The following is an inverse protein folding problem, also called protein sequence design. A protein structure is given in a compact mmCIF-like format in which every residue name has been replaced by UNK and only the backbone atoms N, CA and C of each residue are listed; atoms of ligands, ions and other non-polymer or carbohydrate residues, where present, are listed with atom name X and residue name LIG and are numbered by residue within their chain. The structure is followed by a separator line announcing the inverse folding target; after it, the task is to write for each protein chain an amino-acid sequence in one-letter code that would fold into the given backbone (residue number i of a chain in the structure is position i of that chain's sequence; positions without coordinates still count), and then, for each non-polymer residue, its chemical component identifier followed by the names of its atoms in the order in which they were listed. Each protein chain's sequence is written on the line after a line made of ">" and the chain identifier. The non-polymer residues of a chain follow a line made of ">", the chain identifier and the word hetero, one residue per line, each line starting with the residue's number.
data_IF_943436906062
#
_entry.id   IF_943436906062
#
_cell.length_a   1.000
_cell.length_b   1.000
_cell.length_c   1.000
_cell.angle_alpha   90.00
_cell.angle_beta   90.00
_cell.angle_gamma   90.00
#
_symmetry.space_group_name_H-M   'P 1'
#
loop_
_entity.id
_entity.type
_entity.pdbx_description
1 polymer ?
#
# COMPACT_ATOMS: atom_id res chain seq x y z
N UNK A 1 3.83 -25.24 -23.45
CA UNK A 1 3.28 -25.57 -21.85
C UNK A 1 3.42 -24.12 -21.14
N UNK A 2 2.40 -23.20 -20.82
CA UNK A 2 2.60 -21.92 -19.93
C UNK A 2 3.08 -21.89 -19.03
N UNK A 3 4.04 -21.72 -18.63
CA UNK A 3 4.91 -22.08 -17.40
C UNK A 3 3.82 -20.88 -16.84
N UNK A 4 2.85 -20.53 -15.76
CA UNK A 4 2.08 -19.44 -14.67
C UNK A 4 3.19 -19.21 -13.62
N UNK A 5 4.50 -17.91 -13.89
CA UNK A 5 5.18 -17.65 -12.90
C UNK A 5 4.43 -17.08 -12.07
N UNK A 6 4.98 -17.71 -10.34
CA UNK A 6 4.40 -17.13 -9.31
C UNK A 6 4.20 -15.72 -9.11
N UNK A 7 3.46 -15.12 -8.34
CA UNK A 7 3.20 -13.64 -8.05
C UNK A 7 4.32 -13.23 -6.74
N UNK A 8 4.55 -12.11 -6.31
CA UNK A 8 5.39 -11.97 -5.07
C UNK A 8 4.06 -10.92 -4.68
N UNK A 9 4.14 -11.26 -3.66
CA UNK A 9 3.12 -10.40 -2.47
C UNK A 9 4.06 -9.89 -1.50
N UNK A 10 4.18 -8.62 -1.63
CA UNK A 10 4.41 -7.47 -1.27
C UNK A 10 3.23 -6.58 0.00
N UNK A 11 3.43 -6.53 1.01
CA UNK A 11 2.75 -5.21 2.34
C UNK A 11 3.09 -4.08 2.33
N UNK A 12 3.14 -3.21 2.13
CA UNK A 12 3.81 -1.70 2.64
C UNK A 12 2.23 -1.14 3.97
N UNK A 13 3.09 -0.89 4.73
CA UNK A 13 2.03 -0.46 6.25
C UNK A 13 2.43 1.01 6.33
N UNK A 14 2.36 1.73 7.11
CA UNK A 14 3.01 3.09 8.00
C UNK A 14 2.77 2.17 9.50
N UNK A 15 3.90 2.76 10.87
CA UNK A 15 4.18 2.60 12.03
C UNK A 15 3.67 3.55 12.17
N UNK A 16 3.20 3.42 13.73
CA UNK A 16 2.77 4.61 14.34
C UNK A 16 3.67 4.64 15.99
N UNK A 17 4.01 2.82 16.32
CA UNK A 17 5.03 2.86 17.16
C UNK A 17 6.61 1.84 16.53
N UNK A 18 7.24 2.73 16.01
CA UNK A 18 8.42 1.40 15.31
C UNK A 18 8.93 0.73 16.57
N UNK A 19 9.16 1.12 17.81
CA UNK A 19 10.14 0.77 18.45
C UNK A 19 9.34 -0.64 19.39
N UNK A 20 8.02 -0.57 19.48
CA UNK A 20 7.86 -1.81 19.78
C UNK A 20 7.08 -2.93 18.79
N UNK A 21 7.12 -2.23 17.45
CA UNK A 21 6.96 -3.49 16.02
C UNK A 21 8.69 -4.39 16.32
N UNK A 22 10.05 -3.04 16.07
CA UNK A 22 11.11 -4.09 16.15
C UNK A 22 11.08 -5.04 16.84
N UNK A 23 10.75 -4.76 18.17
CA UNK A 23 10.84 -5.96 19.50
C UNK A 23 10.20 -6.83 18.89
N UNK A 24 8.61 -6.66 18.56
CA UNK A 24 8.03 -7.79 18.07
C UNK A 24 8.65 -8.50 17.12
N UNK A 25 8.75 -8.80 16.30
CA UNK A 25 9.90 -8.86 15.03
C UNK A 25 10.78 -9.67 15.80
N UNK A 26 11.57 -9.16 16.44
CA UNK A 26 13.03 -9.38 16.74
C UNK A 26 12.73 -10.33 18.04
N UNK A 27 11.86 -10.90 18.08
CA UNK A 27 11.41 -11.33 19.73
C UNK A 27 11.17 -13.15 19.54
N UNK A 28 12.36 -14.15 19.77
CA UNK A 28 11.97 -14.94 20.05
C UNK A 28 11.03 -15.83 20.70
N UNK A 29 10.83 -14.95 21.93
CA UNK A 29 9.62 -15.44 22.46
C UNK A 29 8.23 -15.01 22.32
N UNK A 30 8.11 -13.89 20.92
CA UNK A 30 6.70 -13.79 20.76
C UNK A 30 6.81 -14.59 19.06
N UNK A 31 7.75 -14.73 18.54
CA UNK A 31 8.04 -15.76 17.24
C UNK A 31 8.31 -16.88 17.14
N UNK A 32 7.68 -18.14 16.88
CA UNK A 32 7.94 -19.02 17.08
C UNK A 32 8.53 -19.71 16.23
N UNK A 33 8.64 -19.11 15.30
CA UNK A 33 9.62 -19.29 13.84
C UNK A 33 10.47 -18.04 13.37
N UNK A 34 11.46 -18.00 14.01
CA UNK A 34 12.31 -16.44 13.93
C UNK A 34 13.18 -17.18 13.36
N UNK A 35 14.16 -16.75 12.22
CA UNK A 35 15.15 -17.17 11.72
C UNK A 35 16.35 -16.54 11.50
N UNK A 36 16.33 -15.08 11.13
CA UNK A 36 17.53 -14.27 11.71
C UNK A 36 16.50 -12.78 11.69
N UNK A 37 17.34 -11.98 12.33
CA UNK A 37 17.20 -10.76 12.42
C UNK A 37 18.65 -9.82 12.10
N UNK A 38 18.08 -8.60 11.32
CA UNK A 38 19.46 -7.73 10.65
C UNK A 38 19.14 -6.47 11.00
N UNK A 39 20.09 -5.41 11.62
CA UNK A 39 19.68 -4.15 11.81
C UNK A 39 20.93 -3.64 11.34
N UNK A 40 20.71 -2.23 10.37
CA UNK A 40 21.80 -1.67 10.13
C UNK A 40 22.19 -0.15 10.55
N UNK A 41 21.24 -0.34 11.85
CA UNK A 41 21.47 1.06 12.84
C UNK A 41 21.08 0.49 14.13
N UNK A 42 22.04 0.93 15.32
CA UNK A 42 21.63 0.90 16.87
C UNK A 42 20.00 1.12 17.17
N UNK A 43 19.47 0.69 18.24
CA UNK A 43 18.10 0.67 19.09
C UNK A 43 18.22 2.10 19.15
N UNK A 44 19.15 3.19 19.44
CA UNK A 44 19.32 4.77 19.83
C UNK A 44 18.82 5.53 18.92
N UNK A 45 19.51 5.05 17.34
CA UNK A 45 18.61 5.72 16.15
C UNK A 45 17.55 5.75 15.99
N UNK A 46 16.68 4.64 16.69
CA UNK A 46 15.35 4.21 16.32
C UNK A 46 14.79 5.39 17.50
N UNK A 47 15.10 4.94 18.34
CA UNK A 47 14.54 5.94 19.73
C UNK A 47 14.94 7.79 19.23
N UNK A 48 16.18 8.33 18.77
CA UNK A 48 16.27 9.68 18.43
C UNK A 48 15.42 9.56 17.58
N UNK A 49 14.89 8.77 16.32
CA UNK A 49 13.86 8.75 14.84
C UNK A 49 12.61 9.12 15.32
N UNK A 50 12.22 8.65 16.38
CA UNK A 50 10.92 8.79 17.04
C UNK A 50 10.47 10.08 17.54
N UNK A 51 11.20 10.54 18.52
CA UNK A 51 11.33 11.67 19.62
C UNK A 51 11.08 12.60 18.00
N UNK A 52 11.80 12.79 16.92
CA UNK A 52 12.34 14.32 16.04
C UNK A 52 10.80 13.84 15.44
N UNK A 53 10.46 12.79 15.06
CA UNK A 53 9.17 12.52 13.54
C UNK A 53 8.21 13.26 15.12
N UNK A 54 8.12 12.73 15.87
CA UNK A 54 6.86 13.05 17.38
C UNK A 54 6.90 14.73 17.35
N UNK A 55 8.52 14.87 17.44
CA UNK A 55 8.41 16.98 17.54
C UNK A 55 7.64 17.27 16.32
N UNK A 56 8.20 16.80 15.10
CA UNK A 56 7.85 17.53 13.97
C UNK A 56 6.81 17.46 13.36
N UNK A 57 5.62 16.50 13.91
CA UNK A 57 4.38 16.21 13.50
C UNK A 57 3.37 16.93 14.33
N UNK A 58 3.83 17.14 16.02
CA UNK A 58 3.33 18.17 16.68
C UNK A 58 3.41 19.82 16.28
N UNK A 59 4.91 19.86 15.69
CA UNK A 59 4.96 21.60 15.58
C UNK A 59 4.00 21.90 13.87
N UNK A 60 3.37 20.51 13.13
CA UNK A 60 2.98 20.72 12.22
C UNK A 60 1.71 20.83 12.32
N UNK A 61 1.06 21.01 13.44
CA UNK A 61 -0.69 21.30 13.76
C UNK A 61 -1.72 20.27 12.90
N UNK A 62 -0.89 18.77 12.21
CA UNK A 62 -1.27 17.87 11.26
C UNK A 62 -2.38 16.86 12.20
N UNK A 63 -3.81 16.95 12.27
CA UNK A 63 -4.56 15.95 12.77
C UNK A 63 -3.91 14.56 11.92
N UNK A 64 -4.50 13.47 13.22
CA UNK A 64 -3.91 12.19 12.96
C UNK A 64 -3.04 11.58 14.04
N UNK A 65 -2.23 10.83 12.96
CA UNK A 65 -1.57 9.95 13.83
C UNK A 65 -0.24 10.07 13.50
N UNK A 66 1.14 10.00 14.33
CA UNK A 66 2.46 10.18 13.66
C UNK A 66 2.82 9.44 12.61
N UNK A 67 3.10 9.28 12.05
CA UNK A 67 4.01 8.18 11.23
C UNK A 67 5.47 7.76 11.62
N UNK A 68 5.88 7.62 12.36
CA UNK A 68 6.76 6.79 13.15
C UNK A 68 8.57 6.18 12.06
N UNK A 69 8.13 5.42 11.23
CA UNK A 69 8.86 4.62 10.31
C UNK A 69 7.56 3.70 9.16
N UNK A 70 8.40 3.23 8.60
CA UNK A 70 7.59 2.02 7.34
C UNK A 70 7.81 0.60 7.70
N UNK A 71 7.20 0.05 7.16
CA UNK A 71 7.76 -1.26 7.05
C UNK A 71 6.50 -2.09 5.56
N UNK A 72 7.67 -2.61 5.05
CA UNK A 72 7.58 -3.95 4.12
C UNK A 72 6.94 -5.59 4.56
N UNK A 73 6.71 -6.13 4.42
CA UNK A 73 6.27 -7.25 4.43
C UNK A 73 6.44 -8.35 3.24
N UNK A 74 7.65 -9.16 2.58
CA UNK A 74 7.85 -9.86 1.75
C UNK A 74 7.77 -11.16 1.74
N UNK A 75 7.25 -11.39 1.12
CA UNK A 75 6.76 -13.34 1.24
C UNK A 75 7.51 -13.77 0.13
N UNK A 76 8.10 -14.62 0.70
CA UNK A 76 9.55 -15.46 -0.13
C UNK A 76 9.02 -16.71 -0.48
N UNK A 77 9.83 -17.08 -1.43
CA UNK A 77 8.75 -18.33 -2.37
C UNK A 77 9.54 -19.53 -1.53
N UNK A 78 8.92 -20.54 -1.19
CA UNK A 78 9.45 -21.74 0.13
C UNK A 78 10.68 -22.10 -0.20
N UNK A 79 11.44 -22.20 -1.40
CA UNK A 79 12.40 -22.53 -1.87
C UNK A 79 13.44 -21.83 -1.48
N UNK A 80 13.07 -20.92 -1.12
CA UNK A 80 14.66 -19.98 -0.52
C UNK A 80 14.59 -20.59 1.00
N UNK A 81 13.85 -21.36 2.11
CA UNK A 81 14.13 -21.71 3.14
C UNK A 81 14.78 -23.10 2.80
N UNK A 82 15.89 -23.08 1.61
CA UNK A 82 17.45 -23.70 1.37
C UNK A 82 18.79 -22.62 1.04
N UNK A 83 18.33 -21.66 1.87
CA UNK A 83 19.41 -20.47 2.07
C UNK A 83 19.62 -20.11 3.31
N UNK A 84 20.95 -19.86 3.83
CA UNK A 84 21.11 -19.62 4.53
C UNK A 84 20.41 -18.18 5.18
N UNK A 85 19.39 -18.28 6.35
CA UNK A 85 18.98 -17.09 6.50
C UNK A 85 19.38 -15.53 6.92
N UNK A 86 20.64 -15.85 7.68
CA UNK A 86 21.55 -14.49 7.88
C UNK A 86 21.84 -13.56 6.45
N UNK A 87 22.31 -14.63 5.47
CA UNK A 87 22.51 -13.87 4.59
C UNK A 87 21.84 -13.88 3.87
N UNK A 88 20.98 -14.09 3.53
CA UNK A 88 19.36 -14.17 3.12
C UNK A 88 18.93 -12.62 3.62
N UNK A 89 18.88 -12.53 4.66
CA UNK A 89 18.06 -11.41 5.17
C UNK A 89 18.81 -10.21 5.11
N UNK A 90 20.32 -10.34 5.55
CA UNK A 90 20.96 -8.99 5.30
C UNK A 90 21.42 -8.51 3.36
N UNK A 91 21.20 -9.77 2.67
CA UNK A 91 21.44 -9.53 1.03
C UNK A 91 20.05 -8.98 1.00
N UNK A 92 18.77 -8.60 1.49
CA UNK A 92 17.77 -7.82 1.01
C UNK A 92 17.61 -6.80 1.56
N UNK A 93 18.11 -6.84 2.88
CA UNK A 93 18.13 -5.74 3.73
C UNK A 93 19.28 -4.35 3.76
N UNK A 94 20.29 -4.88 3.07
CA UNK A 94 21.58 -3.67 2.53
C UNK A 94 21.24 -3.54 0.69
N UNK A 95 20.73 -4.10 0.50
CA UNK A 95 20.22 -4.10 -0.98
C UNK A 95 19.29 -2.85 -0.76
N UNK A 96 18.45 -3.17 0.22
CA UNK A 96 17.04 -1.85 0.16
C UNK A 96 18.00 -0.15 0.84
N UNK A 97 18.51 -0.62 1.46
CA UNK A 97 19.49 0.45 2.37
C UNK A 97 19.98 1.56 1.32
N UNK A 98 20.85 0.24 0.43
CA UNK A 98 22.04 0.95 -0.45
C UNK A 98 20.71 1.75 -1.60
N UNK A 99 19.57 0.61 -1.74
CA UNK A 99 18.64 1.95 -3.09
C UNK A 99 18.09 3.03 -2.90
N UNK A 100 17.93 2.97 -1.39
CA UNK A 100 16.79 4.64 -0.82
C UNK A 100 17.62 4.97 -0.04
N UNK A 101 18.41 4.93 0.35
CA UNK A 101 19.91 5.60 1.30
C UNK A 101 18.80 5.77 2.83
N UNK A 102 18.73 4.25 3.84
CA UNK A 102 17.61 4.65 4.60
C UNK A 102 18.45 3.62 5.60
N UNK A 103 18.15 3.52 6.90
CA UNK A 103 18.41 2.46 8.16
C UNK A 103 17.18 1.70 7.82
N UNK A 104 17.72 0.44 8.04
CA UNK A 104 16.72 -0.55 8.24
C UNK A 104 16.59 -1.51 9.59
N UNK A 105 15.41 -2.11 9.85
CA UNK A 105 15.76 -3.01 11.50
C UNK A 105 14.96 -4.42 10.55
N UNK A 106 15.12 -5.69 10.13
CA UNK A 106 14.68 -6.80 9.57
C UNK A 106 14.80 -7.62 10.36
N UNK A 107 13.69 -8.77 9.99
CA UNK A 107 13.40 -9.95 10.50
C UNK A 107 12.91 -11.21 9.50
N UNK A 108 13.52 -12.35 9.51
CA UNK A 108 13.10 -13.42 8.91
C UNK A 108 12.04 -14.34 9.58
N UNK A 109 11.05 -14.71 9.21
CA UNK A 109 9.86 -15.91 10.08
C UNK A 109 9.08 -16.71 9.19
N UNK A 110 9.24 -17.69 9.47
CA UNK A 110 7.86 -18.03 9.34
C UNK A 110 6.78 -18.22 10.49
N UNK A 111 4.98 -18.24 9.47
CA UNK A 111 3.93 -18.16 10.12
C UNK A 111 4.21 -19.54 10.96
N UNK A 112 2.82 -19.68 12.18
CA UNK A 112 2.65 -20.64 12.81
C UNK A 112 2.84 -22.16 12.07
N UNK A 113 2.33 -22.05 10.98
CA UNK A 113 1.87 -23.23 9.95
C UNK A 113 2.55 -23.64 9.06
N UNK A 114 3.74 -22.78 9.08
CA UNK A 114 5.51 -22.87 8.54
C UNK A 114 4.99 -22.99 6.45
N UNK A 115 3.91 -22.08 6.44
CA UNK A 115 3.15 -21.73 4.97
C UNK A 115 3.43 -20.13 4.41
N UNK A 116 4.30 -19.63 4.86
CA UNK A 116 4.03 -18.28 4.68
C UNK A 116 5.23 -18.02 4.83
N UNK A 117 6.90 -17.96 4.38
CA UNK A 117 8.26 -17.62 4.73
C UNK A 117 8.05 -16.46 4.13
N UNK A 118 8.54 -15.24 5.20
CA UNK A 118 8.65 -13.56 4.79
C UNK A 118 9.51 -12.24 5.47
N UNK A 119 10.12 -11.79 5.32
CA UNK A 119 10.76 -11.14 5.42
C UNK A 119 9.85 -9.80 6.00
N UNK A 120 9.91 -9.08 7.43
CA UNK A 120 9.56 -8.05 8.14
C UNK A 120 10.26 -6.90 7.48
N UNK A 121 10.24 -6.06 6.76
CA UNK A 121 11.43 -5.09 6.93
C UNK A 121 10.93 -3.56 7.08
N UNK A 122 11.55 -3.35 8.20
CA UNK A 122 11.39 -1.87 8.96
C UNK A 122 12.15 -0.92 8.23
N UNK A 123 11.94 0.80 7.94
CA UNK A 123 13.03 1.17 7.43
C UNK A 123 12.31 3.12 7.47
N UNK A 124 13.37 3.68 8.16
CA UNK A 124 13.39 5.02 8.33
C UNK A 124 12.80 5.90 7.31
N UNK A 125 12.18 6.76 7.19
CA UNK A 125 11.98 8.04 6.10
C UNK A 125 12.77 8.82 6.34
N UNK A 126 13.68 9.05 7.22
CA UNK A 126 15.10 10.11 7.01
C UNK A 126 16.41 9.35 7.20
N UNK A 127 17.28 10.58 6.73
CA UNK A 127 19.08 9.96 7.14
C UNK A 127 19.30 11.10 8.46
N UNK A 128 20.15 10.22 9.43
CA UNK A 128 20.45 10.62 10.36
C UNK A 128 21.62 12.07 10.08
N UNK A 129 21.91 13.10 10.30
CA UNK A 129 22.79 14.38 9.89
C UNK A 129 23.94 13.43 10.54
N UNK A 130 25.07 14.26 10.00
CA UNK A 130 26.68 13.94 10.33
C UNK A 130 26.65 14.82 11.80
N UNK A 131 26.44 15.80 11.67
CA UNK A 131 26.38 16.80 12.72
C UNK A 131 24.37 17.18 13.30
N UNK A 132 24.56 17.43 14.37
CA UNK A 132 23.22 17.98 14.84
C UNK A 132 23.07 19.84 14.32
N UNK A 133 22.17 20.20 13.35
CA UNK A 133 21.54 21.29 12.78
C UNK A 133 21.00 21.99 14.00
N UNK A 134 21.23 23.12 14.57
CA UNK A 134 20.45 23.91 16.11
C UNK A 134 20.42 25.11 15.22
N UNK A 135 18.94 25.24 15.75
CA UNK A 135 18.45 26.52 15.33
C UNK A 135 18.67 27.56 16.63
N UNK A 136 19.39 28.52 16.26
CA UNK A 136 19.54 29.74 17.73
C UNK A 136 18.62 30.85 18.07
N UNK A 137 17.92 31.01 18.49
CA UNK A 137 17.40 32.47 19.00
C UNK A 137 17.55 33.79 18.54
N UNK A 138 17.34 34.34 17.74
CA UNK A 138 17.28 35.93 17.39
C UNK A 138 17.14 36.97 18.15
N UNK A 139 15.60 36.54 18.95
CA UNK A 139 15.36 37.29 19.63
C UNK A 139 14.72 35.93 21.35
N UNK A 140 13.87 36.37 22.08
CA UNK A 140 13.05 35.81 23.01
C UNK A 140 12.06 35.39 22.13
N UNK A 141 12.06 33.96 22.58
CA UNK A 141 11.17 33.22 22.17
C UNK A 141 10.49 32.86 23.27
N UNK A 142 8.84 32.92 23.02
CA UNK A 142 7.94 32.19 24.28
C UNK A 142 7.27 30.73 23.33
N UNK A 143 7.05 30.15 24.16
CA UNK A 143 6.09 28.74 23.67
C UNK A 143 5.31 27.93 25.27
N UNK A 144 3.96 28.12 24.79
CA UNK A 144 2.84 27.28 25.24
C UNK A 144 3.32 25.80 25.79
N UNK A 145 2.30 25.10 26.64
CA UNK A 145 2.44 24.27 27.36
C UNK A 145 2.43 22.94 26.37
N UNK A 146 2.36 23.11 24.84
CA UNK A 146 2.26 21.95 24.29
C UNK A 146 3.34 22.34 22.90
N UNK A 147 4.29 23.50 23.48
CA UNK A 147 5.68 23.54 22.70
C UNK A 147 4.94 24.25 21.64
N UNK A 148 3.95 24.50 21.41
CA UNK A 148 3.49 25.93 20.24
C UNK A 148 4.17 27.28 20.41
N UNK A 149 5.13 27.82 19.22
CA UNK A 149 5.39 28.99 19.90
C UNK A 149 3.87 30.01 19.89
N UNK A 150 4.50 31.22 20.71
CA UNK A 150 3.42 32.36 21.12
C UNK A 150 3.92 33.54 20.48
N UNK A 151 3.07 34.34 19.64
CA UNK A 151 4.16 35.30 18.78
C UNK A 151 4.56 36.32 19.83
N UNK A 152 4.02 36.98 21.25
CA UNK A 152 4.21 38.24 22.33
C UNK A 152 4.78 37.41 23.27
N UNK A 153 5.30 38.36 23.98
CA UNK A 153 5.26 38.20 25.43
C UNK A 153 4.03 38.39 26.40
N UNK A 154 3.06 38.76 26.04
CA UNK A 154 1.88 38.85 26.28
C UNK A 154 0.80 38.16 26.48
N UNK A 155 1.03 37.07 25.57
CA UNK A 155 0.09 36.03 25.28
C UNK A 155 1.05 35.02 26.14
N UNK A 156 2.09 35.07 26.67
CA UNK A 156 2.53 34.07 27.61
C UNK A 156 2.83 34.09 29.00
N UNK A 157 2.52 35.56 29.51
CA UNK A 157 2.84 36.09 30.13
C UNK A 157 1.45 37.12 31.14
N UNK A 158 1.80 37.28 32.30
CA UNK A 158 0.62 37.67 32.84
C UNK A 158 1.84 39.06 34.16
N UNK A 159 0.78 39.81 35.33
CA UNK A 159 1.28 40.71 36.04
C UNK A 159 2.11 40.16 36.98
N UNK A 160 1.87 38.17 37.06
CA UNK A 160 3.17 37.45 37.69
C UNK A 160 4.25 37.33 36.97
N UNK A 161 4.18 37.02 36.11
CA UNK A 161 5.48 36.91 34.72
C UNK A 161 5.02 35.86 33.94
N UNK A 162 5.69 34.84 34.05
CA UNK A 162 5.33 33.40 32.80
C UNK A 162 4.10 32.73 33.07
N UNK A 163 2.85 32.60 32.33
CA UNK A 163 2.06 31.70 32.25
C UNK A 163 1.95 30.35 32.57
N UNK A 164 1.70 29.42 33.93
CA UNK A 164 1.55 28.68 34.32
C UNK A 164 2.10 27.02 32.75
N UNK A 165 3.46 26.62 32.83
CA UNK A 165 3.99 25.58 32.04
C UNK A 165 4.43 26.07 30.41
N UNK A 166 4.11 27.90 30.15
CA UNK A 166 4.96 28.42 29.40
C UNK A 166 6.21 28.56 29.38
N UNK A 167 7.13 28.56 28.52
CA UNK A 167 8.58 28.65 28.53
C UNK A 167 9.28 30.03 27.70
N UNK A 168 9.98 30.63 28.22
CA UNK A 168 10.75 31.38 27.10
C UNK A 168 12.26 31.16 27.39
N UNK A 169 12.98 30.68 26.00
CA UNK A 169 13.97 30.93 25.35
C UNK A 169 14.28 32.25 24.98
N UNK A 170 15.87 32.40 25.89
CA UNK A 170 16.33 33.68 25.64
C UNK A 170 17.37 33.81 23.97
N UNK A 171 17.11 35.13 23.48
CA UNK A 171 17.94 35.20 22.08
C UNK A 171 19.45 34.23 22.75
N UNK A 172 20.30 33.84 22.05
CA UNK A 172 21.52 33.37 21.80
C UNK A 172 21.24 31.88 22.19
N UNK A 173 20.19 31.49 22.90
CA UNK A 173 19.87 30.28 22.78
C UNK A 173 19.07 28.88 21.99
N UNK A 174 19.79 27.96 21.54
CA UNK A 174 19.56 27.34 20.80
C UNK A 174 17.77 26.58 21.41
N UNK A 175 16.92 26.81 20.64
CA UNK A 175 15.50 26.73 20.15
C UNK A 175 14.93 24.96 19.60
N UNK A 176 15.81 24.72 18.74
CA UNK A 176 15.56 23.66 18.22
C UNK A 176 16.29 22.99 17.79
N UNK A 177 16.48 21.45 17.90
CA UNK A 177 18.03 20.65 17.41
C UNK A 177 17.23 19.51 16.32
N UNK A 178 18.09 19.60 15.67
CA UNK A 178 17.54 18.21 14.47
C UNK A 178 18.66 17.31 14.32
N UNK A 179 18.84 15.99 14.38
CA UNK A 179 19.50 14.82 14.47
C UNK A 179 19.12 14.47 13.20
N UNK A 180 18.12 14.38 12.04
CA UNK A 180 17.61 13.94 11.39
C UNK A 180 17.28 15.28 10.11
N UNK A 181 17.94 14.46 8.57
CA UNK A 181 16.92 14.96 7.86
C UNK A 181 15.18 14.92 7.74
N UNK A 182 15.15 16.43 7.01
CA UNK A 182 13.84 16.06 6.59
C UNK A 182 13.04 14.77 5.70
N UNK A 183 11.39 14.45 6.12
CA UNK A 183 11.11 13.01 5.94
C UNK A 183 11.33 12.84 4.07
N UNK A 184 12.04 12.10 3.31
CA UNK A 184 12.10 12.07 2.03
C UNK A 184 10.47 11.92 1.11
N UNK A 185 10.31 12.97 0.26
CA UNK A 185 9.38 12.62 -0.31
C UNK A 185 9.02 11.41 -1.36
N UNK A 186 10.02 10.94 -1.52
CA UNK A 186 10.17 9.66 -2.41
C UNK A 186 9.12 8.58 -1.74
N UNK A 187 8.98 8.40 -1.06
CA UNK A 187 8.61 7.61 0.10
C UNK A 187 6.91 7.93 0.32
N UNK A 188 6.21 9.25 -0.21
CA UNK A 188 4.78 9.65 -0.35
C UNK A 188 4.21 9.82 -1.44
N UNK A 189 4.98 9.17 -2.97
CA UNK A 189 5.38 9.50 -4.32
C UNK A 189 3.76 7.76 -4.31
N UNK A 190 3.07 7.99 -5.58
CA UNK A 190 1.79 6.88 -5.52
C UNK A 190 2.68 5.38 -5.91
N UNK A 191 3.46 5.38 -7.01
CA UNK A 191 4.57 4.87 -7.75
C UNK A 191 5.53 3.99 -6.67
N UNK A 192 5.86 4.78 -5.71
CA UNK A 192 7.00 4.04 -4.54
C UNK A 192 6.27 2.62 -4.42
N UNK A 193 5.36 2.39 -3.88
CA UNK A 193 4.91 0.59 -3.62
C UNK A 193 5.61 -0.16 -4.80
N UNK A 194 4.81 0.58 -5.83
CA UNK A 194 5.07 -0.23 -6.95
C UNK A 194 6.54 -1.02 -7.31
N UNK A 195 7.16 0.52 -7.54
CA UNK A 195 8.57 0.37 -7.66
C UNK A 195 9.46 -0.29 -6.51
N UNK A 196 9.04 -0.66 -5.25
CA UNK A 196 9.42 -1.37 -4.46
C UNK A 196 9.12 -2.38 -4.40
N UNK A 197 7.99 -3.14 -5.17
CA UNK A 197 7.49 -4.38 -5.08
C UNK A 197 8.26 -5.27 -6.52
N UNK A 198 8.27 -3.87 -7.30
CA UNK A 198 9.89 -4.44 -8.68
C UNK A 198 10.78 -5.09 -7.86
N UNK A 199 11.59 -4.05 -7.24
CA UNK A 199 12.41 -3.88 -6.87
C UNK A 199 12.64 -5.37 -6.07
N UNK A 200 11.91 -5.87 -5.18
CA UNK A 200 11.69 -6.81 -4.46
C UNK A 200 11.87 -8.18 -5.24
N UNK A 201 11.22 -7.73 -6.32
CA UNK A 201 10.98 -9.30 -7.03
C UNK A 201 12.09 -9.56 -7.67
N UNK A 202 12.86 -8.42 -8.38
CA UNK A 202 14.26 -8.93 -8.92
C UNK A 202 15.16 -9.36 -8.13
N UNK A 203 15.01 -9.16 -6.75
CA UNK A 203 15.79 -9.71 -5.43
C UNK A 203 15.82 -10.73 -5.73
N UNK A 204 14.39 -11.46 -5.57
CA UNK A 204 14.38 -12.45 -5.32
C UNK A 204 13.97 -13.91 -6.79
N UNK A 205 14.12 -13.08 -7.94
CA UNK A 205 14.64 -13.65 -9.15
C UNK A 205 16.13 -14.06 -9.73
N UNK A 206 16.76 -13.24 -8.57
CA UNK A 206 18.10 -13.44 -8.99
C UNK A 206 18.58 -14.77 -8.13
N UNK A 207 18.07 -15.57 -7.11
CA UNK A 207 18.50 -16.14 -6.39
C UNK A 207 17.51 -17.58 -6.95
N UNK A 208 16.48 -17.52 -7.88
CA UNK A 208 15.45 -18.92 -8.48
C UNK A 208 15.96 -19.16 -9.86
N UNK A 209 15.99 -20.33 -9.89
CA UNK A 209 16.11 -21.00 -11.01
C UNK A 209 15.34 -20.46 -12.07
N UNK A 210 14.97 -20.32 -13.53
CA UNK A 210 14.26 -19.62 -14.74
C UNK A 210 12.78 -19.86 -14.36
N UNK A 211 12.59 -21.14 -14.36
CA UNK A 211 11.56 -21.82 -14.47
C UNK A 211 10.56 -21.58 -13.16
N UNK A 212 10.90 -20.84 -12.17
CA UNK A 212 10.71 -20.43 -10.31
C UNK A 212 10.43 -18.96 -10.64
N UNK A 213 11.02 -18.35 -11.40
CA UNK A 213 11.02 -17.03 -11.47
C UNK A 213 9.50 -16.33 -11.31
N UNK A 214 9.51 -15.03 -10.78
CA UNK A 214 8.10 -14.75 -9.74
C UNK A 214 7.93 -13.37 -10.64
N UNK A 215 6.86 -12.93 -10.26
CA UNK A 215 6.39 -11.56 -11.49
C UNK A 215 5.38 -10.50 -10.42
N UNK A 216 5.89 -9.17 -10.49
CA UNK A 216 5.07 -8.38 -9.83
C UNK A 216 3.44 -8.41 -10.29
N UNK A 217 2.24 -8.31 -9.69
CA UNK A 217 1.16 -8.09 -9.76
C UNK A 217 1.11 -7.11 -11.60
N UNK A 218 0.40 -7.00 -12.16
CA UNK A 218 0.74 -5.82 -13.25
C UNK A 218 -0.21 -4.94 -13.37
N UNK A 219 -0.45 -4.16 -12.82
CA UNK A 219 -1.43 -2.56 -13.15
C UNK A 219 -1.89 -2.93 -14.56
N UNK A 220 -1.38 -3.16 -15.46
CA UNK A 220 -2.02 -2.94 -16.91
C UNK A 220 -2.13 -5.01 -17.55
N UNK A 221 -2.77 -5.38 -16.27
CA UNK A 221 -3.35 -6.58 -16.92
C UNK A 221 -5.09 -6.35 -16.78
N UNK A 222 -5.79 -7.61 -17.70
CA UNK A 222 -6.82 -7.68 -17.10
C UNK A 222 -7.65 -8.18 -16.26
N UNK A 223 -6.31 -9.28 -15.34
CA UNK A 223 -6.84 -9.78 -13.57
C UNK A 223 -7.27 -8.44 -13.16
N UNK A 224 -8.39 -9.42 -11.95
CA UNK A 224 -8.16 -8.43 -10.32
C UNK A 224 -7.76 -8.66 -9.11
N UNK A 225 -6.88 -7.89 -8.76
CA UNK A 225 -6.52 -8.55 -7.60
C UNK A 225 -7.46 -9.25 -6.47
N UNK A 226 -6.97 -10.20 -5.54
CA UNK A 226 -8.11 -10.43 -4.24
C UNK A 226 -7.78 -9.76 -3.09
N UNK A 227 -8.38 -9.54 -2.49
CA UNK A 227 -7.74 -9.46 -0.78
C UNK A 227 -8.11 -10.18 0.07
N UNK A 228 -6.44 -9.45 0.71
CA UNK A 228 -6.11 -11.13 2.34
C UNK A 228 -7.29 -10.51 3.32
N UNK A 229 -7.51 -11.66 3.12
CA UNK A 229 -8.64 -11.65 4.80
C UNK A 229 -7.84 -11.95 6.24
N UNK A 230 -7.77 -10.66 7.40
CA UNK A 230 -7.34 -11.35 8.54
C UNK A 230 -7.97 -12.04 9.19
N UNK A 231 -7.76 -12.69 10.05
CA UNK A 231 -7.77 -13.46 11.12
C UNK A 231 -9.45 -13.60 11.80
N UNK A 232 -9.41 -11.79 12.12
CA UNK A 232 -10.36 -11.45 13.03
C UNK A 232 -10.91 -9.90 12.52
N UNK A 233 -10.89 -10.08 10.90
CA UNK A 233 -12.03 -9.15 10.39
C UNK A 233 -13.47 -9.31 10.22
N UNK A 234 -14.18 -8.05 10.33
CA UNK A 234 -14.96 -7.87 10.91
C UNK A 234 -16.26 -8.00 9.38
N UNK A 235 -15.35 -7.92 8.64
CA UNK A 235 -15.91 -7.82 7.16
C UNK A 235 -15.72 -8.72 5.93
N UNK A 236 -15.12 -10.45 6.82
CA UNK A 236 -14.34 -11.30 6.31
C UNK A 236 -15.57 -11.83 5.46
N UNK A 237 -16.70 -12.33 5.48
CA UNK A 237 -17.45 -12.90 4.54
C UNK A 237 -17.49 -11.84 3.20
N UNK A 238 -17.74 -10.24 3.00
CA UNK A 238 -17.54 -9.84 2.73
C UNK A 238 -17.05 -9.41 1.82
N UNK A 239 -15.25 -9.63 2.13
CA UNK A 239 -14.31 -9.86 1.57
C UNK A 239 -14.25 -11.24 0.56
N UNK A 240 -14.41 -11.98 1.05
CA UNK A 240 -14.64 -13.61 0.23
C UNK A 240 -15.76 -13.74 -0.69
N UNK A 241 -16.34 -12.80 -0.43
CA UNK A 241 -17.32 -12.74 -1.70
C UNK A 241 -17.10 -12.10 -3.12
N UNK A 242 -16.30 -11.27 -2.56
CA UNK A 242 -16.02 -10.04 -3.57
C UNK A 242 -14.64 -10.81 -4.25
N UNK A 243 -14.06 -11.70 -3.11
CA UNK A 243 -12.47 -12.16 -3.88
C UNK A 243 -13.16 -13.70 -4.92
N UNK A 244 -14.17 -13.90 -4.53
CA UNK A 244 -15.12 -15.11 -5.72
C UNK A 244 -15.36 -14.71 -7.32
N UNK A 245 -16.20 -13.73 -6.68
CA UNK A 245 -16.50 -12.72 -7.63
C UNK A 245 -14.75 -12.41 -8.94
N UNK A 246 -13.89 -11.68 -7.94
CA UNK A 246 -12.37 -11.79 -8.69
C UNK A 246 -11.99 -12.90 -9.42
N UNK A 247 -11.97 -14.14 -8.48
CA UNK A 247 -11.60 -15.33 -8.98
C UNK A 247 -12.11 -16.04 -10.05
N UNK A 248 -13.72 -15.76 -10.55
CA UNK A 248 -14.60 -16.05 -11.65
C UNK A 248 -14.34 -15.05 -12.87
N UNK A 249 -13.93 -13.42 -12.46
CA UNK A 249 -13.45 -12.97 -13.41
C UNK A 249 -11.83 -13.61 -13.99
N UNK A 250 -11.11 -13.68 -13.08
CA UNK A 250 -9.83 -14.30 -13.42
C UNK A 250 -9.98 -15.43 -14.49
N UNK A 251 -10.52 -16.19 -13.99
CA UNK A 251 -10.80 -17.82 -14.58
C UNK A 251 -11.44 -17.47 -16.06
N UNK A 252 -12.35 -16.42 -16.18
CA UNK A 252 -12.94 -15.87 -17.49
C UNK A 252 -11.77 -15.22 -18.21
N UNK A 253 -10.79 -14.88 -17.70
CA UNK A 253 -9.48 -13.97 -18.48
C UNK A 253 -8.81 -15.19 -18.84
N UNK A 254 -8.28 -16.39 -17.83
CA UNK A 254 -7.46 -17.48 -18.75
C UNK A 254 -7.93 -18.04 -19.70
N UNK A 255 -9.48 -18.19 -19.66
CA UNK A 255 -9.91 -19.06 -20.66
C UNK A 255 -10.13 -18.42 -21.76
N UNK A 256 -10.30 -16.43 -22.11
CA UNK A 256 -10.42 -15.69 -23.42
C UNK A 256 -8.69 -16.10 -23.75
N UNK A 257 -7.83 -15.75 -22.84
CA UNK A 257 -6.41 -15.96 -23.46
C UNK A 257 -6.16 -16.88 -23.89
N UNK A 258 -6.65 -18.36 -23.14
CA UNK A 258 -5.76 -19.90 -23.75
C UNK A 258 -6.96 -19.92 -25.32
N UNK A 259 -7.93 -19.19 -25.65
CA UNK A 259 -8.44 -19.12 -27.12
C UNK A 259 -7.96 -18.19 -28.32
N UNK A 260 -7.06 -17.38 -27.59
CA UNK A 260 -6.05 -16.43 -28.51
C UNK A 260 -6.86 -14.88 -28.31
N UNK A 261 -7.67 -14.31 -27.39
CA UNK A 261 -8.30 -12.86 -27.14
C UNK A 261 -6.86 -12.40 -26.33
N UNK A 262 -6.70 -11.09 -27.74
CA UNK A 262 -5.32 -9.93 -27.27
C UNK A 262 -5.87 -9.33 -25.81
N UNK A 263 -4.64 -8.99 -25.46
CA UNK A 263 -4.67 -8.29 -24.01
C UNK A 263 -5.15 -7.36 -23.96
N UNK A 264 -5.15 -6.22 -24.92
CA UNK A 264 -6.03 -5.07 -24.93
C UNK A 264 -7.33 -5.22 -25.11
N UNK A 265 -7.98 -6.10 -25.79
CA UNK A 265 -9.24 -6.40 -25.85
C UNK A 265 -9.77 -6.67 -24.82
N UNK A 266 -8.93 -7.50 -23.45
CA UNK A 266 -9.74 -8.01 -22.20
C UNK A 266 -9.35 -6.79 -21.41
N UNK A 267 -8.40 -6.24 -21.55
CA UNK A 267 -7.73 -4.81 -20.82
C UNK A 267 -9.37 -3.86 -21.01
N UNK A 268 -9.65 -3.57 -22.44
CA UNK A 268 -10.83 -2.64 -22.98
C UNK A 268 -12.32 -3.36 -21.78
N UNK A 269 -12.13 -4.72 -22.07
CA UNK A 269 -13.83 -5.06 -21.50
C UNK A 269 -13.42 -4.84 -19.87
N UNK A 270 -12.53 -5.21 -18.94
CA UNK A 270 -12.26 -4.53 -17.68
C UNK A 270 -12.63 -3.36 -17.59
N UNK A 271 -12.14 -1.97 -18.57
CA UNK A 271 -12.40 -1.28 -18.48
C UNK A 271 -13.55 -0.60 -18.40
N UNK A 272 -14.60 -0.82 -19.37
CA UNK A 272 -15.68 -0.54 -19.97
C UNK A 272 -17.17 -1.17 -18.46
N UNK A 273 -16.27 -2.66 -17.82
CA UNK A 273 -17.26 -3.45 -17.69
C UNK A 273 -17.25 -3.17 -15.59
N UNK A 274 -15.83 -2.65 -14.99
CA UNK A 274 -15.54 -2.90 -14.02
C UNK A 274 -14.90 -1.35 -13.99
N UNK A 275 -13.85 -1.04 -14.42
CA UNK A 275 -13.16 0.58 -14.36
C UNK A 275 -14.02 1.69 -13.90
N UNK A 276 -15.10 1.95 -15.22
CA UNK A 276 -15.37 3.08 -15.56
C UNK A 276 -16.64 3.03 -14.56
N UNK A 277 -17.62 1.96 -14.65
CA UNK A 277 -19.21 1.95 -13.70
C UNK A 277 -18.46 1.99 -11.77
N UNK A 278 -17.14 1.91 -11.65
CA UNK A 278 -16.85 2.03 -10.49
C UNK A 278 -16.51 3.57 -10.00
N UNK A 279 -15.71 3.85 -11.37
CA UNK A 279 -15.27 5.35 -10.81
C UNK A 279 -16.55 6.34 -11.03
N UNK A 280 -17.43 5.90 -11.85
CA UNK A 280 -19.06 7.17 -11.51
C UNK A 280 -19.01 6.38 -10.43
N UNK A 281 -19.57 6.17 -9.90
CA UNK A 281 -20.03 5.27 -8.62
C UNK A 281 -19.13 6.05 -7.17
N UNK A 282 -17.85 5.75 -7.34
CA UNK A 282 -16.95 6.72 -6.34
C UNK A 282 -17.26 8.38 -6.41
N UNK A 283 -17.48 8.84 -7.89
CA UNK A 283 -17.71 10.48 -8.08
C UNK A 283 -18.91 10.97 -7.61
N UNK A 284 -19.88 9.54 -7.83
CA UNK A 284 -21.03 10.16 -7.36
C UNK A 284 -21.50 9.71 -5.94
N UNK A 285 -21.01 9.33 -5.11
CA UNK A 285 -20.59 9.26 -3.37
C UNK A 285 -19.68 9.97 -2.88
N UNK A 286 -19.21 11.00 -3.56
CA UNK A 286 -18.25 11.79 -2.70
C UNK A 286 -17.08 11.36 -2.66
N UNK A 287 -16.17 10.51 -3.59
CA UNK A 287 -14.86 10.35 -3.87
C UNK A 287 -14.82 8.81 -2.48
N UNK A 288 -16.40 8.40 -2.04
CA UNK A 288 -15.54 7.26 -0.97
C UNK A 288 -16.02 5.95 -1.82
N UNK A 289 -15.40 4.91 -2.12
CA UNK A 289 -16.28 3.95 -2.45
C UNK A 289 -16.46 3.32 -1.34
N UNK A 290 -18.22 2.96 -1.41
CA UNK A 290 -19.15 2.36 -0.82
C UNK A 290 -18.90 0.29 -1.88
N UNK A 291 -18.68 -0.46 -0.19
CA UNK A 291 -18.37 -1.87 -0.48
C UNK A 291 -19.65 -2.74 -1.30
N UNK A 292 -20.64 -2.29 -0.62
CA UNK A 292 -21.84 -2.96 -1.23
C UNK A 292 -22.44 -3.04 -2.61
N UNK A 293 -22.19 -1.20 -3.15
CA UNK A 293 -22.10 -0.93 -5.04
C UNK A 293 -20.83 -1.24 -5.96
N UNK A 294 -19.71 -1.12 -4.92
CA UNK A 294 -18.33 -2.04 -5.46
C UNK A 294 -18.64 -3.78 -5.81
N UNK A 295 -19.18 -4.38 -5.16
CA UNK A 295 -19.50 -5.51 -5.07
C UNK A 295 -20.83 -6.09 -6.29
N UNK A 296 -22.03 -4.68 -5.99
CA UNK A 296 -22.92 -5.00 -7.01
C UNK A 296 -22.48 -5.16 -8.78
N UNK A 297 -21.31 -4.03 -8.78
CA UNK A 297 -21.11 -3.76 -9.92
C UNK A 297 -20.21 -4.55 -10.58
N UNK A 298 -19.43 -5.57 -9.54
CA UNK A 298 -18.32 -6.23 -9.79
C UNK A 298 -19.07 -7.79 -10.29
N UNK A 299 -20.08 -8.02 -9.52
CA UNK A 299 -20.85 -8.72 -9.92
C UNK A 299 -21.67 -9.09 -11.35
N UNK A 300 -22.18 -7.67 -11.70
CA UNK A 300 -22.80 -7.77 -13.08
C UNK A 300 -21.74 -7.69 -14.28
N UNK A 301 -20.45 -7.27 -13.71
CA UNK A 301 -19.30 -6.74 -14.93
C UNK A 301 -19.32 -8.43 -15.24
N UNK A 302 -18.99 -9.40 -13.64
CA UNK A 302 -18.91 -10.66 -14.15
C UNK A 302 -19.53 -12.05 -15.10
N UNK A 303 -20.67 -11.66 -14.47
CA UNK A 303 -22.24 -12.01 -15.07
C UNK A 303 -21.94 -11.86 -16.69
N UNK A 304 -21.72 -10.86 -16.98
CA UNK A 304 -21.87 -10.22 -18.50
C UNK A 304 -20.64 -10.59 -19.29
N UNK A 305 -19.28 -11.00 -18.64
CA UNK A 305 -18.44 -11.41 -19.31
C UNK A 305 -18.49 -12.57 -19.13
N UNK A 306 -18.81 -13.48 -18.66
CA UNK A 306 -18.98 -14.92 -18.55
C UNK A 306 -20.00 -15.14 -19.49
N UNK A 307 -21.25 -14.55 -19.45
CA UNK A 307 -21.94 -14.80 -20.89
C UNK A 307 -21.37 -14.52 -21.96
N UNK A 308 -20.76 -13.17 -22.23
CA UNK A 308 -20.21 -13.18 -23.45
C UNK A 308 -19.43 -14.28 -23.74
N UNK A 309 -18.31 -14.58 -23.17
CA UNK A 309 -18.03 -16.06 -23.15
C UNK A 309 -18.24 -17.08 -23.85
N UNK A 310 -19.49 -17.57 -22.99
CA UNK A 310 -20.88 -18.56 -23.53
C UNK A 310 -20.88 -18.51 -24.89
N UNK A 311 -21.58 -17.41 -25.21
CA UNK A 311 -21.47 -17.09 -26.67
C UNK A 311 -20.48 -17.30 -27.97
N UNK A 312 -19.37 -16.69 -27.65
CA UNK A 312 -18.41 -17.06 -28.37
C UNK A 312 -17.77 -17.95 -28.75
N UNK A 313 -18.49 -19.35 -27.51
CA UNK A 313 -17.84 -20.28 -27.77
C UNK A 313 -18.60 -21.19 -29.09
N UNK A 314 -19.37 -20.76 -29.48
CA UNK A 314 -20.17 -21.40 -30.46
C UNK A 314 -19.99 -20.97 -32.08
N UNK A 315 -18.61 -20.08 -31.89
CA UNK A 315 -17.95 -19.48 -33.43
C UNK A 315 -16.42 -19.83 -33.31
N UNK A 316 -16.34 -20.49 -34.55
CA UNK A 316 -14.62 -20.51 -34.75
C UNK A 316 -13.55 -19.13 -34.25
N UNK A 317 -12.28 -19.92 -34.13
CA UNK A 317 -11.31 -18.90 -33.69
C UNK A 317 -11.32 -17.23 -34.75
N UNK A 318 -11.34 -17.57 -36.03
CA UNK A 318 -11.23 -16.31 -37.46
C UNK A 318 -12.23 -15.56 -36.91
N UNK A 319 -13.71 -15.62 -36.18
CA UNK A 319 -14.59 -15.14 -36.16
C UNK A 319 -14.77 -14.60 -35.03
N UNK A 320 -14.32 -14.92 -33.56
CA UNK A 320 -14.22 -14.73 -33.00
C UNK A 320 -13.74 -13.16 -32.41
N UNK A 321 -13.07 -12.47 -33.08
CA UNK A 321 -12.38 -11.70 -32.53
C UNK A 321 -13.72 -9.93 -33.23
N UNK A 322 -14.14 -10.47 -34.25
CA UNK A 322 -15.17 -9.78 -34.61
C UNK A 322 -16.41 -9.57 -34.00
N UNK A 323 -16.62 -10.72 -33.70
CA UNK A 323 -18.23 -10.87 -32.74
C UNK A 323 -17.85 -10.63 -31.40
N UNK A 324 -16.57 -10.55 -30.99
CA UNK A 324 -16.44 -10.11 -29.42
C UNK A 324 -16.72 -8.83 -29.49
N UNK A 325 -16.00 -7.70 -30.84
CA UNK A 325 -16.32 -6.57 -31.14
C UNK A 325 -18.10 -5.93 -31.02
N UNK A 326 -18.55 -6.85 -31.79
CA UNK A 326 -19.79 -6.61 -31.71
C UNK A 326 -20.73 -6.84 -30.54
N UNK A 327 -20.24 -7.44 -29.89
CA UNK A 327 -21.04 -8.24 -28.84
C UNK A 327 -21.01 -6.89 -28.32
N UNK A 328 -19.73 -6.84 -27.28
CA UNK A 328 -19.31 -5.33 -26.86
C UNK A 328 -20.22 -4.61 -27.37
N UNK A 329 -20.04 -4.00 -28.39
CA UNK A 329 -20.58 -2.43 -28.86
C UNK A 329 -22.17 -2.71 -28.25
N UNK A 330 -22.68 -3.47 -28.90
CA UNK A 330 -24.27 -4.00 -28.37
C UNK A 330 -24.43 -4.10 -27.08
N UNK A 331 -23.55 -4.56 -26.50
CA UNK A 331 -24.03 -4.71 -25.05
C UNK A 331 -23.17 -3.14 -24.42
N UNK A 332 -22.42 -2.00 -24.55
CA UNK A 332 -22.59 -0.71 -24.17
C UNK A 332 -23.89 -0.07 -24.85
N UNK A 333 -23.76 -0.31 -25.91
CA UNK A 333 -25.32 0.17 -26.51
C UNK A 333 -26.44 0.16 -25.49
N UNK A 334 -27.01 -1.50 -24.98
CA UNK A 334 -28.05 -1.58 -23.66
C UNK A 334 -27.64 -1.21 -22.49
N UNK A 335 -26.70 -1.14 -22.33
CA UNK A 335 -26.16 -0.46 -20.86
C UNK A 335 -26.38 1.18 -21.01
N UNK A 336 -26.13 1.60 -22.38
CA UNK A 336 -26.48 3.04 -22.39
C UNK A 336 -27.86 3.71 -22.22
N UNK A 337 -28.59 2.84 -23.10
CA UNK A 337 -30.01 3.06 -23.21
C UNK A 337 -30.60 3.03 -21.80
N UNK A 338 -30.58 1.81 -20.66
CA UNK A 338 -30.63 1.70 -19.36
C UNK A 338 -30.19 2.71 -18.50
N UNK A 339 -29.38 3.15 -18.84
CA UNK A 339 -28.70 4.22 -17.59
C UNK A 339 -29.65 5.46 -18.00
N UNK A 340 -29.79 6.11 -19.17
CA UNK A 340 -30.89 7.18 -19.93
C UNK A 340 -32.14 6.94 -19.27
N UNK A 341 -32.63 5.78 -19.73
CA UNK A 341 -34.11 5.18 -19.22
C UNK A 341 -34.80 5.39 -17.63
N UNK A 342 -33.54 4.94 -16.75
CA UNK A 342 -33.38 5.43 -15.12
C UNK A 342 -33.37 6.45 -15.22
N UNK A 343 -32.42 7.59 -15.22
CA UNK A 343 -32.66 9.49 -15.74
C UNK A 343 -34.09 9.93 -15.62
N UNK A 344 -34.95 9.47 -16.98
CA UNK A 344 -35.80 9.86 -17.22
C UNK A 344 -36.92 9.69 -16.24
N UNK A 345 -37.00 8.43 -15.60
CA UNK A 345 -37.98 7.38 -14.77
C UNK A 345 -37.48 8.50 -13.33
N UNK A 346 -36.43 8.48 -12.73
CA UNK A 346 -36.07 9.38 -11.62
C UNK A 346 -36.49 10.83 -12.01
N UNK A 347 -36.59 11.72 -12.91
CA UNK A 347 -36.66 13.09 -13.66
C UNK A 347 -38.96 12.96 -13.36
N UNK A 348 -39.25 12.17 -13.88
CA UNK A 348 -40.61 12.07 -13.51
C UNK A 348 -41.25 11.76 -12.38
N UNK A 349 -40.38 11.43 -11.53
CA UNK A 349 -40.80 10.90 -10.16
C UNK A 349 -40.31 12.05 -9.08
N UNK A 350 -39.46 13.25 -9.22
CA UNK A 350 -39.24 14.66 -8.98
C UNK A 350 -40.25 15.77 -8.96
N UNK A 351 -40.96 15.65 -10.49
CA UNK A 351 -42.03 16.44 -11.49
C UNK A 351 -43.64 16.12 -10.66
N UNK A 352 -43.41 15.02 -9.87
CA UNK A 352 -45.01 14.67 -9.38
C UNK A 352 -45.15 14.49 -8.09
#
# INVERSE_FOLDING_TARGET
>A
MIIIKGITFVQHSKLHNVKGRISYISSEARQENLYATYETAPREYWSDLVKENRADFIRSGTSGTCIEAREFIVALPEYMTGFDPDELLKNFTESFKRKYNVECSAALHHNKRKTNYHIHLIYSERQKLGEPVRKIATRNMFFDPNGKRVRTKKEASDEHGLLPGYRMIPKGEVYEEHLFEKKNPLFKQKDFTENAKEFFTDLINRQLPEQMKMRTFPKNEPYLPTKKIGKNNPHAEEIEETNRLKDEWNKGINRARSRGVPKERLMYVKRELIIKPVSRSVKESGGKRDPLTFRNILAKGVKVFLTMLKELNREGPETWAKAWGEALDGFMKYCMEKSTGIVIKKQREIER
#
